data_IF_786262919380
#
_entry.id   IF_786262919380
#
_cell.length_a   1.000
_cell.length_b   1.000
_cell.length_c   1.000
_cell.angle_alpha   90.00
_cell.angle_beta   90.00
_cell.angle_gamma   90.00
#
_symmetry.space_group_name_H-M   'P 1'
#
loop_
_entity.id
_entity.type
_entity.pdbx_description
1 polymer ?
#
# COMPACT_ATOMS: atom_id res chain seq x y z
N UNK A 1 -39.19 3.62 -10.28
CA UNK A 1 -39.29 3.62 -8.68
C UNK A 1 -39.32 2.60 -8.26
N UNK A 2 -37.55 1.99 -7.74
CA UNK A 2 -37.22 1.02 -6.84
C UNK A 2 -36.56 1.75 -5.61
N UNK A 3 -37.23 1.40 -4.30
CA UNK A 3 -36.90 1.64 -3.05
C UNK A 3 -36.03 0.25 -2.42
N UNK A 4 -34.60 0.67 -2.38
CA UNK A 4 -33.62 -0.43 -1.72
C UNK A 4 -33.50 0.26 -0.51
N UNK A 5 -34.12 -0.94 0.54
CA UNK A 5 -34.23 -0.89 1.88
C UNK A 5 -32.55 -1.51 2.45
N UNK A 6 -31.78 -0.16 3.01
CA UNK A 6 -30.91 -0.42 4.19
C UNK A 6 -31.01 -0.72 4.85
N UNK A 7 -30.72 -2.29 5.12
CA UNK A 7 -30.86 -3.07 6.71
C UNK A 7 -29.58 -2.48 7.59
N UNK A 8 -30.06 -1.49 8.73
CA UNK A 8 -28.45 -1.27 9.92
C UNK A 8 -28.87 -2.52 10.68
N UNK A 9 -28.02 -3.39 10.66
CA UNK A 9 -27.64 -4.37 11.90
C UNK A 9 -26.63 -3.72 12.58
N UNK A 10 -27.04 -2.61 13.78
CA UNK A 10 -26.44 -2.31 14.43
C UNK A 10 -25.62 -3.18 15.67
N UNK A 11 -24.34 -3.46 15.60
CA UNK A 11 -23.46 -4.77 16.35
C UNK A 11 -22.53 -3.27 16.77
N UNK A 12 -22.79 -3.06 18.18
CA UNK A 12 -21.73 -2.18 18.55
C UNK A 12 -20.39 -3.19 20.00
N UNK A 13 -19.80 -3.39 18.67
CA UNK A 13 -18.89 -4.04 19.52
C UNK A 13 -17.26 -2.85 20.06
N UNK A 14 -17.74 -2.42 20.86
CA UNK A 14 -16.70 -1.12 21.27
C UNK A 14 -15.10 -1.63 21.70
N UNK A 15 -14.46 -1.89 20.48
CA UNK A 15 -13.01 -1.96 20.42
C UNK A 15 -12.20 -1.01 21.31
N UNK A 16 -12.23 -0.67 22.65
CA UNK A 16 -10.99 0.53 22.97
C UNK A 16 -9.44 -0.15 22.77
N UNK A 17 -8.41 0.39 21.74
CA UNK A 17 -7.31 0.20 21.52
C UNK A 17 -6.35 1.12 21.33
N UNK A 18 -5.82 1.66 22.40
CA UNK A 18 -4.86 2.53 22.22
C UNK A 18 -4.60 3.90 21.10
N UNK A 19 -3.75 4.85 22.10
CA UNK A 19 -3.93 6.05 21.43
C UNK A 19 -3.38 5.51 19.97
N UNK A 20 -3.27 7.20 19.11
CA UNK A 20 -3.25 6.64 17.45
C UNK A 20 -1.47 6.00 17.59
N UNK A 21 -0.87 5.32 16.71
CA UNK A 21 0.27 4.74 16.59
C UNK A 21 1.07 5.51 15.44
N UNK A 22 0.02 6.77 14.82
CA UNK A 22 0.16 6.96 13.57
C UNK A 22 1.55 8.09 13.46
N UNK A 23 2.22 7.95 12.43
CA UNK A 23 3.57 9.13 12.30
C UNK A 23 3.25 9.46 10.72
N UNK A 24 2.50 10.52 10.55
CA UNK A 24 2.80 11.80 9.51
C UNK A 24 4.63 11.94 8.38
N UNK A 25 4.91 12.40 9.85
CA UNK A 25 6.96 11.90 9.44
C UNK A 25 7.17 10.56 8.97
N UNK A 26 6.49 9.34 9.16
CA UNK A 26 6.94 8.44 8.89
C UNK A 26 6.54 7.51 7.66
N UNK A 27 5.17 7.98 7.29
CA UNK A 27 4.32 7.88 6.61
C UNK A 27 4.76 8.91 4.93
N UNK A 28 4.96 10.31 5.07
CA UNK A 28 5.59 11.32 4.31
C UNK A 28 7.55 11.07 4.06
N UNK A 29 8.01 10.86 4.79
CA UNK A 29 9.29 10.84 4.55
C UNK A 29 9.97 9.59 4.21
N UNK A 30 9.37 8.23 4.58
CA UNK A 30 10.16 7.02 4.35
C UNK A 30 9.65 6.33 3.35
N UNK A 31 7.50 5.78 3.44
CA UNK A 31 7.28 5.09 2.96
C UNK A 31 6.59 5.57 1.70
N UNK A 32 6.15 7.05 1.69
CA UNK A 32 5.29 7.74 0.45
C UNK A 32 6.93 7.80 -0.47
N UNK A 33 7.65 8.14 -0.25
CA UNK A 33 8.79 8.59 -0.75
C UNK A 33 9.71 7.39 -1.40
N UNK A 34 9.29 6.46 -1.08
CA UNK A 34 9.95 5.18 -1.54
C UNK A 34 8.60 4.42 -2.47
N UNK A 35 7.71 4.92 -2.23
CA UNK A 35 6.21 4.28 -3.56
C UNK A 35 6.27 4.86 -4.52
N UNK A 36 6.59 6.33 -4.66
CA UNK A 36 6.52 7.22 -5.55
C UNK A 36 8.22 7.38 -6.37
N UNK A 37 9.39 7.56 -5.88
CA UNK A 37 10.72 7.66 -6.18
C UNK A 37 11.01 6.58 -7.81
N UNK A 38 10.49 5.68 -7.95
CA UNK A 38 10.50 4.75 -9.27
C UNK A 38 9.63 5.37 -10.20
N UNK A 39 8.94 5.86 -10.15
CA UNK A 39 7.82 7.27 -10.94
C UNK A 39 8.49 8.24 -11.58
N UNK A 40 9.82 8.10 -11.33
CA UNK A 40 10.81 9.07 -11.72
C UNK A 40 12.05 8.44 -12.30
N UNK A 41 11.58 6.60 -11.37
CA UNK A 41 13.52 5.89 -12.21
C UNK A 41 13.40 5.78 -13.88
N UNK A 42 12.30 5.97 -14.61
CA UNK A 42 12.35 6.02 -16.15
C UNK A 42 13.31 6.91 -16.93
N UNK A 43 13.53 8.04 -16.17
CA UNK A 43 14.29 8.87 -16.73
C UNK A 43 15.55 9.60 -16.24
N UNK A 44 16.18 8.98 -14.94
CA UNK A 44 17.45 9.47 -14.34
C UNK A 44 18.37 8.50 -13.75
N UNK A 45 18.85 7.41 -14.81
CA UNK A 45 19.69 6.60 -14.00
C UNK A 45 20.89 6.51 -12.95
N UNK A 46 21.24 7.90 -13.23
CA UNK A 46 22.44 8.89 -12.32
C UNK A 46 22.24 9.40 -11.14
N UNK A 47 20.62 9.70 -10.88
CA UNK A 47 19.87 10.03 -9.49
C UNK A 47 19.79 9.26 -8.14
N UNK A 48 20.12 7.55 -8.81
CA UNK A 48 19.61 6.84 -8.18
C UNK A 48 20.68 5.90 -6.82
N UNK A 49 22.03 5.63 -7.34
CA UNK A 49 22.59 5.42 -6.54
C UNK A 49 22.89 6.17 -5.24
N UNK A 50 22.77 7.33 -5.32
CA UNK A 50 23.32 8.41 -3.87
C UNK A 50 21.98 8.25 -2.83
N UNK A 51 21.38 8.28 -3.72
CA UNK A 51 19.77 7.82 -2.79
C UNK A 51 20.00 6.79 -2.00
N UNK A 52 20.39 5.64 -2.83
CA UNK A 52 19.81 3.86 -2.13
C UNK A 52 20.89 3.76 -1.72
N UNK A 53 22.01 3.89 -1.46
CA UNK A 53 23.40 3.74 -1.06
C UNK A 53 23.46 3.36 0.73
N UNK A 54 22.32 3.44 1.20
CA UNK A 54 22.14 3.38 2.16
C UNK A 54 20.85 2.29 2.71
N UNK A 55 20.45 1.09 1.94
CA UNK A 55 19.29 0.32 1.86
C UNK A 55 20.26 -0.36 1.12
N UNK A 56 20.47 -1.85 1.85
CA UNK A 56 20.87 -3.15 0.70
C UNK A 56 19.99 -3.57 -0.11
N UNK A 57 19.92 -3.88 -1.30
CA UNK A 57 19.03 -4.29 -1.75
C UNK A 57 19.06 -5.92 -2.47
N UNK A 58 17.69 -6.46 -2.38
CA UNK A 58 17.57 -8.10 -2.69
C UNK A 58 16.94 -8.36 -3.74
N UNK A 59 16.10 -7.34 -4.51
CA UNK A 59 15.47 -7.91 -6.07
C UNK A 59 14.44 -6.68 -6.05
N UNK A 60 14.40 -6.17 -7.72
CA UNK A 60 13.24 -6.08 -8.48
C UNK A 60 12.64 -6.88 -9.18
N UNK A 61 10.89 -6.81 -9.07
CA UNK A 61 10.36 -7.28 -9.49
C UNK A 61 9.43 -6.88 -10.77
N UNK A 62 9.25 -7.05 -11.80
CA UNK A 62 8.10 -6.93 -12.45
C UNK A 62 8.22 -7.95 -13.87
N UNK A 63 6.52 -8.42 -13.60
CA UNK A 63 6.18 -9.81 -14.05
C UNK A 63 4.75 -9.30 -14.46
N UNK A 64 3.99 -9.97 -15.66
CA UNK A 64 2.87 -9.65 -16.39
C UNK A 64 1.88 -10.23 -15.67
N UNK A 65 0.97 -9.19 -14.71
CA UNK A 65 -0.34 -9.70 -14.47
C UNK A 65 -1.45 -8.97 -14.63
N UNK A 66 -1.16 -8.93 -16.04
CA UNK A 66 -2.71 -9.33 -17.06
C UNK A 66 -3.62 -10.38 -17.03
N UNK A 67 -4.86 -10.42 -16.25
CA UNK A 67 -5.44 -11.55 -16.45
C UNK A 67 -6.23 -11.80 -16.73
N UNK A 68 -6.58 -10.84 -18.01
CA UNK A 68 -7.60 -10.79 -18.80
C UNK A 68 -7.96 -10.94 -20.19
N UNK A 69 -6.19 -11.19 -20.40
CA UNK A 69 -5.98 -11.78 -21.49
C UNK A 69 -6.38 -10.66 -22.92
N UNK A 70 -6.86 -10.05 -22.93
CA UNK A 70 -7.92 -8.97 -23.42
C UNK A 70 -7.38 -7.77 -23.95
N UNK A 71 -6.52 -7.09 -23.43
CA UNK A 71 -5.37 -5.68 -23.27
C UNK A 71 -4.74 -5.99 -23.80
N UNK A 72 -4.64 -5.03 -25.09
CA UNK A 72 -2.67 -5.38 -25.51
C UNK A 72 -1.47 -4.61 -25.31
N UNK A 73 -1.97 -4.29 -23.31
CA UNK A 73 -0.88 -3.24 -23.45
C UNK A 73 0.31 -4.38 -22.61
N UNK A 74 -0.01 -5.33 -21.97
CA UNK A 74 0.78 -5.38 -21.17
C UNK A 74 1.11 -5.31 -19.65
N UNK A 75 -0.45 -5.55 -19.02
CA UNK A 75 -0.27 -4.86 -17.38
C UNK A 75 1.08 -6.01 -17.34
N UNK A 76 1.98 -5.18 -16.25
CA UNK A 76 2.55 -6.12 -15.34
C UNK A 76 2.69 -5.24 -14.01
N UNK A 77 2.88 -6.16 -12.96
CA UNK A 77 2.53 -5.81 -11.62
C UNK A 77 4.17 -5.95 -11.20
N UNK A 78 5.03 -4.33 -10.06
CA UNK A 78 6.29 -4.24 -10.06
C UNK A 78 6.24 -4.35 -8.83
N UNK A 79 6.95 -4.84 -7.93
CA UNK A 79 7.75 -4.35 -6.65
C UNK A 79 9.40 -4.32 -6.62
N UNK A 80 9.52 -4.32 -5.70
CA UNK A 80 10.92 -4.63 -5.03
C UNK A 80 11.25 -4.52 -3.47
N UNK A 81 12.23 -5.45 -2.98
CA UNK A 81 12.49 -5.94 -1.67
C UNK A 81 13.63 -4.96 -1.14
N UNK A 82 14.31 -4.40 -0.15
CA UNK A 82 15.58 -3.90 0.09
C UNK A 82 15.47 -4.43 1.55
N UNK A 83 16.57 -3.47 2.41
CA UNK A 83 16.96 -3.46 3.97
C UNK A 83 17.07 -2.12 3.95
N UNK A 84 16.78 -1.29 5.60
CA UNK A 84 17.79 -0.56 5.81
C UNK A 84 18.55 -0.81 7.06
N UNK A 85 19.76 -0.43 7.33
CA UNK A 85 20.05 -0.85 8.15
C UNK A 85 19.97 0.43 9.51
N UNK A 86 19.89 1.88 9.04
CA UNK A 86 19.36 2.74 10.04
C UNK A 86 18.09 3.11 10.50
N UNK A 87 17.60 2.57 9.69
CA UNK A 87 15.95 1.69 10.52
C UNK A 87 15.59 0.46 10.68
N UNK A 88 16.24 -0.02 10.60
CA UNK A 88 16.12 -1.74 11.19
C UNK A 88 15.04 -2.27 10.25
N UNK A 89 14.68 -1.86 9.31
CA UNK A 89 13.89 -2.13 8.77
C UNK A 89 13.83 -3.31 7.31
N UNK A 90 13.57 -4.45 6.87
CA UNK A 90 12.93 -5.06 5.52
C UNK A 90 12.15 -4.08 5.05
N UNK A 91 12.49 -3.85 3.91
CA UNK A 91 11.19 -2.99 3.56
C UNK A 91 10.46 -3.27 1.68
N UNK A 92 9.26 -3.44 1.58
CA UNK A 92 8.60 -3.84 0.77
C UNK A 92 8.09 -3.27 -0.21
N UNK A 93 8.20 -2.67 -1.41
CA UNK A 93 7.35 -1.74 -1.74
C UNK A 93 6.36 -2.20 -3.23
N UNK A 94 5.59 -2.06 -3.43
CA UNK A 94 4.80 -2.44 -4.44
C UNK A 94 4.72 -1.05 -5.34
N UNK A 95 4.66 -1.25 -6.61
CA UNK A 95 4.32 0.33 -7.24
C UNK A 95 3.29 0.35 -8.08
N UNK A 96 2.57 1.64 -8.58
CA UNK A 96 1.39 1.86 -9.13
C UNK A 96 1.66 1.61 -10.45
N UNK A 97 0.45 0.93 -11.04
CA UNK A 97 0.53 0.57 -12.37
C UNK A 97 0.57 2.10 -13.10
N UNK A 98 1.20 2.23 -14.62
CA UNK A 98 0.94 4.00 -15.41
C UNK A 98 -0.14 3.66 -16.75
N UNK A 99 -1.00 3.04 -16.31
CA UNK A 99 -2.29 2.91 -17.48
C UNK A 99 -3.09 3.66 -16.39
N UNK A 100 -4.19 4.89 -17.13
CA UNK A 100 -5.49 4.99 -16.72
C UNK A 100 -6.91 3.74 -16.64
N UNK A 101 -6.24 3.21 -17.51
CA UNK A 101 -7.40 1.95 -17.79
C UNK A 101 -8.35 1.43 -16.81
N UNK A 102 -6.76 0.98 -15.73
CA UNK A 102 -7.33 -0.08 -13.98
C UNK A 102 -8.37 1.05 -13.27
N UNK A 103 -8.18 2.27 -13.46
CA UNK A 103 -8.95 3.14 -12.57
C UNK A 103 -10.50 3.23 -12.89
N UNK A 104 -10.80 3.32 -14.26
CA UNK A 104 -12.26 2.76 -14.79
C UNK A 104 -12.83 1.28 -14.48
N UNK A 105 -11.85 0.26 -14.35
CA UNK A 105 -12.13 -1.21 -14.17
C UNK A 105 -11.89 -1.45 -12.34
N UNK A 106 -11.39 -1.04 -11.65
CA UNK A 106 -11.39 -1.07 -10.21
C UNK A 106 -12.91 -1.74 -9.43
N UNK A 107 -13.71 -1.40 -9.47
CA UNK A 107 -15.36 -1.88 -9.89
C UNK A 107 -15.71 -3.46 -10.43
N UNK A 108 -15.09 -3.27 -11.79
CA UNK A 108 -14.95 -4.76 -12.12
C UNK A 108 -13.66 -5.99 -12.13
N UNK A 109 -13.16 -5.59 -11.47
CA UNK A 109 -11.82 -5.96 -10.68
C UNK A 109 -12.06 -6.50 -9.10
N UNK A 110 -12.54 -5.58 -8.36
CA UNK A 110 -12.94 -5.75 -6.92
C UNK A 110 -14.42 -6.39 -7.07
N UNK A 111 -15.08 -6.48 -8.16
CA UNK A 111 -16.52 -7.52 -8.10
C UNK A 111 -16.21 -9.10 -8.39
N UNK A 112 -14.75 -8.92 -9.07
CA UNK A 112 -14.66 -10.22 -9.02
C UNK A 112 -13.43 -11.06 -7.88
N UNK A 113 -14.43 -11.86 -7.07
CA UNK A 113 -13.43 -11.97 -5.75
C UNK A 113 -12.82 -13.22 -5.69
N UNK A 114 -12.17 -13.89 -4.51
CA UNK A 114 -11.77 -14.97 -4.11
C UNK A 114 -11.16 -15.39 -2.46
N UNK A 115 -11.28 -16.48 -2.41
CA UNK A 115 -11.41 -16.79 -0.13
C UNK A 115 -9.55 -16.12 -0.11
N UNK A 116 -9.92 -15.49 0.95
CA UNK A 116 -8.59 -15.13 1.58
C UNK A 116 -8.16 -15.90 2.36
N UNK A 117 -6.47 -16.49 2.81
CA UNK A 117 -6.55 -17.60 4.23
C UNK A 117 -6.62 -17.29 5.42
N UNK A 118 -6.64 -15.97 5.64
CA UNK A 118 -6.98 -15.49 6.69
C UNK A 118 -8.94 -15.38 6.98
N UNK A 119 -9.92 -15.53 5.88
CA UNK A 119 -10.81 -15.47 6.24
C UNK A 119 -11.52 -14.08 5.48
N UNK A 120 -12.78 -14.02 5.17
CA UNK A 120 -13.18 -13.37 3.86
C UNK A 120 -12.57 -13.78 2.76
N UNK A 121 -13.06 -12.48 1.29
CA UNK A 121 -12.74 -12.77 0.14
C UNK A 121 -12.18 -11.34 -0.07
N UNK A 122 -10.81 -11.70 -1.25
CA UNK A 122 -10.32 -10.56 -1.85
C UNK A 122 -10.44 -10.12 -3.19
N UNK A 123 -10.37 -9.04 -3.92
CA UNK A 123 -10.47 -9.16 -5.26
C UNK A 123 -9.35 -9.55 -5.90
N UNK A 124 -9.88 -10.63 -6.63
CA UNK A 124 -8.56 -11.46 -7.34
C UNK A 124 -7.71 -10.97 -8.02
N UNK A 125 -7.87 -9.56 -8.69
CA UNK A 125 -6.90 -9.23 -9.27
C UNK A 125 -5.78 -8.88 -8.64
N UNK A 126 -5.99 -7.80 -7.46
CA UNK A 126 -5.22 -7.29 -6.43
C UNK A 126 -4.14 -8.62 -5.64
N UNK A 127 -5.28 -9.96 -5.54
CA UNK A 127 -4.22 -11.17 -4.75
C UNK A 127 -3.65 -11.48 -5.91
N UNK A 128 -3.85 -12.13 -6.86
CA UNK A 128 -3.39 -12.58 -7.79
C UNK A 128 -1.69 -12.04 -8.74
N UNK A 129 -1.95 -10.45 -8.64
CA UNK A 129 -1.01 -9.63 -8.76
C UNK A 129 -0.12 -9.88 -7.76
N UNK A 130 -0.34 -9.65 -6.73
CA UNK A 130 0.59 -10.39 -5.17
C UNK A 130 1.27 -11.32 -5.41
N UNK A 131 0.73 -12.40 -5.36
CA UNK A 131 0.58 -13.93 -5.83
C UNK A 131 1.90 -14.40 -6.87
N UNK A 132 1.33 -13.30 -7.76
CA UNK A 132 2.64 -13.20 -9.21
C UNK A 132 3.70 -13.27 -8.45
N UNK A 133 4.09 -11.81 -7.89
CA UNK A 133 5.30 -10.66 -7.33
C UNK A 133 6.14 -12.40 -6.69
N UNK A 134 5.09 -12.62 -5.48
CA UNK A 134 5.97 -13.69 -4.24
C UNK A 134 6.15 -14.71 -4.94
N UNK A 135 5.57 -15.41 -6.00
CA UNK A 135 6.08 -16.90 -6.27
C UNK A 135 7.21 -16.40 -7.49
N UNK A 136 6.97 -15.34 -7.68
CA UNK A 136 8.38 -15.15 -9.14
C UNK A 136 9.44 -14.46 -8.45
N UNK A 137 9.60 -14.46 -7.09
CA UNK A 137 10.63 -14.32 -6.91
C UNK A 137 11.19 -13.39 -5.19
N UNK A 138 10.01 -12.50 -5.23
CA UNK A 138 9.37 -11.89 -4.18
C UNK A 138 10.25 -12.50 -2.52
N UNK A 139 9.27 -13.87 -2.46
CA UNK A 139 9.32 -14.83 -1.48
C UNK A 139 10.55 -14.97 -1.08
N UNK A 140 11.50 -15.28 -1.96
CA UNK A 140 12.91 -15.94 -1.73
C UNK A 140 13.63 -15.17 -1.16
N UNK A 141 13.76 -13.98 -1.73
CA UNK A 141 14.33 -12.49 -1.28
C UNK A 141 13.92 -12.30 -0.13
N UNK A 142 12.74 -12.10 0.25
CA UNK A 142 11.93 -11.81 1.65
C UNK A 142 12.76 -12.75 2.54
N UNK A 143 12.53 -14.15 2.31
CA UNK A 143 13.48 -14.83 3.32
C UNK A 143 14.80 -14.51 3.47
N UNK A 144 15.37 -14.53 2.54
CA UNK A 144 17.15 -14.44 2.06
C UNK A 144 17.19 -12.73 3.34
N UNK A 145 16.65 -12.06 2.73
CA UNK A 145 16.29 -10.34 3.93
C UNK A 145 16.22 -10.70 5.43
N UNK A 146 14.92 -11.88 5.73
CA UNK A 146 14.58 -12.42 7.08
C UNK A 146 16.24 -13.06 7.30
N UNK A 147 16.05 -14.11 6.74
CA UNK A 147 17.84 -14.52 7.38
C UNK A 147 18.47 -13.91 7.99
N UNK A 148 19.29 -13.18 6.69
CA UNK A 148 20.22 -11.64 7.40
C UNK A 148 19.99 -11.01 8.64
N UNK A 149 18.63 -10.45 8.68
CA UNK A 149 18.35 -9.31 9.52
C UNK A 149 17.09 -9.82 10.16
N UNK A 150 17.34 -11.24 11.09
CA UNK A 150 16.31 -11.86 11.73
C UNK A 150 15.41 -10.81 12.67
N UNK A 151 15.64 -9.64 13.23
CA UNK A 151 15.30 -8.78 14.26
C UNK A 151 14.46 -8.01 13.79
N UNK A 152 14.93 -7.37 12.58
CA UNK A 152 14.44 -6.38 11.68
C UNK A 152 12.82 -5.95 11.36
N UNK A 153 12.29 -4.50 11.53
CA UNK A 153 10.78 -4.75 11.37
C UNK A 153 10.17 -5.26 9.67
N UNK A 154 9.25 -5.53 9.69
CA UNK A 154 8.97 -5.51 7.95
C UNK A 154 8.17 -4.06 7.85
N UNK A 155 8.51 -3.37 6.63
CA UNK A 155 7.68 -2.31 5.94
C UNK A 155 6.67 -2.63 4.72
N UNK A 156 5.59 -2.65 4.50
CA UNK A 156 4.86 -2.59 3.11
C UNK A 156 4.25 -1.85 2.71
N UNK A 157 5.12 -1.21 1.85
CA UNK A 157 3.89 0.38 1.10
C UNK A 157 3.75 0.32 -0.54
N UNK A 158 3.06 0.85 -0.88
CA UNK A 158 2.75 0.99 -2.20
C UNK A 158 1.25 2.23 -2.51
N UNK A 159 1.07 2.62 -4.17
CA UNK A 159 0.32 3.71 -4.25
C UNK A 159 -0.36 2.99 -5.19
N UNK A 160 -1.88 3.12 -4.99
CA UNK A 160 -2.78 3.18 -6.48
C UNK A 160 -3.08 1.27 -6.29
N UNK A 161 -2.61 0.85 -7.08
CA UNK A 161 -2.86 -0.74 -7.26
C UNK A 161 -2.25 -1.30 -6.28
N UNK A 162 -0.53 -0.41 -6.42
CA UNK A 162 0.68 -0.96 -5.40
C UNK A 162 0.01 -1.08 -3.80
N UNK A 163 -1.12 -0.43 -3.37
CA UNK A 163 -1.47 -0.13 -2.06
C UNK A 163 -2.30 -1.39 -1.72
N UNK A 164 -3.27 -2.25 -3.05
CA UNK A 164 -3.64 -3.01 -3.22
C UNK A 164 -2.90 -4.43 -3.30
N UNK A 165 -1.60 -4.38 -3.39
CA UNK A 165 -1.13 -5.41 -4.10
C UNK A 165 0.07 -5.79 -1.97
N UNK A 166 0.17 -4.36 -1.66
CA UNK A 166 0.84 -4.20 -0.20
C UNK A 166 -0.45 -4.67 1.04
N UNK A 167 -1.65 -4.51 0.84
CA UNK A 167 -2.41 -5.04 1.83
C UNK A 167 -2.79 -6.32 1.44
N UNK A 168 -2.27 -7.20 0.91
CA UNK A 168 -2.78 -8.66 0.45
C UNK A 168 -0.75 -9.21 0.99
N UNK A 169 0.20 -8.62 0.73
CA UNK A 169 1.43 -9.07 0.87
C UNK A 169 1.33 -8.97 2.76
N UNK A 170 1.39 -7.80 3.29
CA UNK A 170 1.18 -8.03 4.89
C UNK A 170 0.32 -8.75 5.45
N UNK A 171 -0.59 -8.90 5.29
CA UNK A 171 -2.03 -9.61 6.00
C UNK A 171 -1.54 -10.92 5.40
N UNK A 172 -1.11 -11.68 4.02
CA UNK A 172 -0.56 -13.14 3.94
C UNK A 172 1.19 -13.28 4.67
N UNK A 173 2.02 -12.75 4.45
CA UNK A 173 2.96 -13.11 5.54
C UNK A 173 2.67 -13.07 7.23
N UNK A 174 2.27 -12.37 7.69
CA UNK A 174 1.10 -12.27 9.29
C UNK A 174 0.36 -13.55 8.95
N UNK A 175 -0.45 -13.76 7.73
CA UNK A 175 -1.75 -15.11 8.23
C UNK A 175 -0.92 -16.39 7.99
N UNK A 176 0.13 -16.29 7.44
CA UNK A 176 1.25 -17.68 6.91
C UNK A 176 2.30 -17.89 7.90
N UNK A 177 2.01 -17.11 9.35
CA UNK A 177 2.93 -17.08 10.10
C UNK A 177 4.86 -16.51 10.16
N UNK A 178 4.94 -16.06 8.37
CA UNK A 178 5.94 -15.75 8.40
C UNK A 178 7.18 -14.71 8.70
N UNK A 179 6.35 -13.81 9.53
CA UNK A 179 6.22 -12.89 10.26
C UNK A 179 5.43 -12.74 11.89
N UNK A 180 6.16 -11.82 13.17
CA UNK A 180 5.28 -11.78 14.22
C UNK A 180 4.52 -10.59 13.39
N UNK A 181 3.24 -10.52 14.26
CA UNK A 181 1.90 -9.60 13.78
C UNK A 181 2.28 -7.49 14.04
N UNK A 182 3.44 -8.02 14.92
CA UNK A 182 3.68 -7.04 15.46
C UNK A 182 4.94 -6.31 15.06
N UNK A 183 5.55 -7.19 14.23
CA UNK A 183 6.65 -6.36 13.53
C UNK A 183 6.25 -6.00 11.93
N UNK A 184 4.98 -6.15 11.66
CA UNK A 184 4.30 -5.89 10.26
C UNK A 184 3.58 -4.38 10.71
N UNK A 185 4.40 -3.58 9.93
CA UNK A 185 3.92 -2.36 9.67
C UNK A 185 3.27 -1.67 7.86
N UNK A 186 1.92 -1.92 7.68
CA UNK A 186 1.64 -1.15 6.67
C UNK A 186 1.07 0.00 6.09
N UNK A 187 1.16 0.69 5.22
CA UNK A 187 0.78 2.37 4.98
C UNK A 187 0.73 2.14 3.23
N UNK A 188 -0.52 2.16 3.21
CA UNK A 188 -0.42 2.48 1.84
C UNK A 188 -1.08 4.13 1.33
N UNK A 189 -1.19 4.34 -0.20
CA UNK A 189 -1.50 5.70 -0.35
C UNK A 189 -2.54 5.52 -1.91
N UNK A 190 -3.96 6.37 -1.85
CA UNK A 190 -4.63 6.13 -2.75
C UNK A 190 -5.17 4.88 -2.92
N UNK A 191 -5.13 3.92 -1.94
CA UNK A 191 -5.69 2.46 -1.61
C UNK A 191 -6.90 2.19 -2.16
N UNK A 192 -7.90 1.86 -3.07
CA UNK A 192 -8.91 1.04 -3.33
C UNK A 192 -9.64 0.02 -2.38
N UNK A 193 -10.97 -0.55 -2.90
CA UNK A 193 -11.29 -1.95 -2.15
C UNK A 193 -10.56 -3.05 -2.44
N UNK A 194 -10.08 -3.49 -1.12
CA UNK A 194 -9.14 -4.70 -1.42
C UNK A 194 -10.01 -5.81 -1.35
N UNK A 195 -10.82 -6.36 -0.76
CA UNK A 195 -11.84 -7.18 -0.50
C UNK A 195 -12.92 -7.09 0.53
N UNK A 196 -14.03 -8.44 1.05
CA UNK A 196 -15.06 -8.09 1.41
C UNK A 196 -15.30 -7.78 2.90
N UNK A 197 -16.29 -7.61 4.06
CA UNK A 197 -16.35 -6.97 5.22
C UNK A 197 -15.69 -7.89 5.90
N UNK A 198 -15.95 -8.84 5.81
CA UNK A 198 -14.82 -10.02 6.34
C UNK A 198 -13.29 -10.17 6.48
N UNK A 199 -13.04 -10.11 5.50
CA UNK A 199 -11.47 -9.63 5.02
C UNK A 199 -10.95 -7.95 5.95
N UNK A 200 -12.39 -7.18 6.20
CA UNK A 200 -11.79 -5.30 6.36
C UNK A 200 -12.22 -5.97 7.85
N UNK A 201 -13.11 -6.68 8.51
CA UNK A 201 -13.06 -6.51 9.81
C UNK A 201 -12.08 -7.52 10.53
N UNK A 202 -11.25 -8.43 9.39
CA UNK A 202 -10.07 -9.53 10.52
C UNK A 202 -8.83 -8.48 9.73
N UNK A 203 -8.68 -7.42 9.30
CA UNK A 203 -7.27 -7.25 8.93
C UNK A 203 -6.71 -6.35 9.86
N UNK A 204 -7.03 -5.63 10.97
CA UNK A 204 -6.35 -5.18 11.99
C UNK A 204 -5.70 -5.93 13.08
N UNK A 205 -6.59 -7.54 12.99
CA UNK A 205 -5.74 -8.76 13.71
C UNK A 205 -4.97 -9.65 12.55
N UNK A 206 -4.78 -9.46 11.96
CA UNK A 206 -3.26 -9.85 10.94
C UNK A 206 -2.40 -8.84 10.55
N UNK A 207 -2.49 -7.13 10.69
CA UNK A 207 -1.61 -6.33 10.76
C UNK A 207 -1.95 -5.09 11.59
N UNK A 208 -2.00 -5.23 12.87
CA UNK A 208 -2.55 -4.12 13.71
C UNK A 208 -1.85 -2.87 13.36
N UNK A 209 -0.44 -2.54 12.83
CA UNK A 209 -0.45 -1.20 12.75
C UNK A 209 -0.13 -1.14 11.01
N UNK A 210 -1.30 -0.57 10.42
CA UNK A 210 -1.84 -0.30 9.12
C UNK A 210 -2.75 0.42 8.62
N UNK A 211 -2.31 1.83 7.99
CA UNK A 211 -2.79 3.05 7.66
C UNK A 211 -2.82 2.96 6.19
N UNK A 212 -4.36 3.53 5.83
CA UNK A 212 -4.50 4.02 4.52
C UNK A 212 -5.06 5.40 4.46
N UNK A 213 -4.07 5.68 3.74
CA UNK A 213 -3.83 7.71 3.42
C UNK A 213 -4.84 7.83 2.03
N UNK A 214 -5.61 8.22 2.26
CA UNK A 214 -6.31 9.26 1.24
C UNK A 214 -6.69 10.51 1.59
N UNK A 215 -6.71 11.82 0.92
CA UNK A 215 -6.77 12.86 1.20
C UNK A 215 -7.64 14.14 -0.11
N UNK A 216 -8.08 14.67 0.24
CA UNK A 216 -8.52 15.85 -0.54
C UNK A 216 -7.98 17.14 -0.77
N UNK A 217 -6.94 17.26 -0.34
CA UNK A 217 -5.72 18.49 -0.34
C UNK A 217 -4.46 17.67 -0.84
N UNK A 218 -3.65 18.99 -0.58
CA UNK A 218 -1.93 18.51 -0.69
C UNK A 218 -1.31 17.85 0.33
N UNK A 219 -1.57 17.73 1.32
CA UNK A 219 -0.93 17.05 2.56
C UNK A 219 0.09 18.26 3.10
N UNK A 220 0.22 19.59 3.41
CA UNK A 220 1.55 19.88 3.64
C UNK A 220 2.18 19.70 4.52
N UNK A 221 3.28 20.22 5.16
CA UNK A 221 3.75 19.93 6.43
C UNK A 221 3.11 21.14 7.55
N UNK A 222 2.41 19.95 8.79
CA UNK A 222 1.35 21.01 9.11
C UNK A 222 0.06 20.75 8.88
N UNK A 223 -0.13 20.46 8.08
CA UNK A 223 -1.89 20.60 7.62
C UNK A 223 -2.53 19.22 8.38
N UNK A 224 -3.57 19.79 8.61
CA UNK A 224 -4.63 18.85 9.76
C UNK A 224 -4.97 17.47 9.10
N UNK A 225 -4.90 16.41 9.56
CA UNK A 225 -5.75 15.25 9.37
C UNK A 225 -6.98 14.64 10.25
N UNK A 226 -7.88 13.79 9.66
CA UNK A 226 -8.57 13.13 10.56
C UNK A 226 -7.93 11.58 10.59
N UNK A 227 -7.69 10.81 11.95
CA UNK A 227 -7.67 9.45 11.98
C UNK A 227 -9.19 9.16 12.25
N UNK A 228 -9.20 7.45 11.31
CA UNK A 228 -10.31 6.83 10.87
C UNK A 228 -10.72 5.26 11.63
N UNK A 229 -10.88 5.68 12.39
CA UNK A 229 -11.14 3.69 13.07
C UNK A 229 -11.94 2.93 12.59
N UNK A 230 -12.91 3.82 11.89
CA UNK A 230 -13.86 2.72 11.08
C UNK A 230 -13.78 3.01 9.62
N UNK A 231 -13.96 2.14 8.90
CA UNK A 231 -14.04 2.05 7.00
C UNK A 231 -15.47 2.42 6.56
N UNK A 232 -15.49 3.04 5.77
CA UNK A 232 -16.18 3.29 4.79
C UNK A 232 -17.16 4.61 5.21
N UNK A 233 -16.39 5.06 6.89
CA UNK A 233 -17.21 5.92 7.35
C UNK A 233 -17.58 7.58 6.88
N UNK A 234 -18.63 7.89 7.27
CA UNK A 234 -18.97 9.30 7.10
C UNK A 234 -18.43 10.45 7.51
N UNK A 235 -17.26 10.37 8.43
CA UNK A 235 -16.65 11.59 9.10
C UNK A 235 -15.34 11.45 8.60
N UNK A 236 -15.04 10.77 7.57
CA UNK A 236 -13.64 10.05 6.77
C UNK A 236 -13.63 10.77 5.03
N UNK A 237 -12.86 9.62 4.36
CA UNK A 237 -13.09 9.70 2.83
C UNK A 237 -14.19 9.63 2.43
N UNK A 238 -15.17 8.72 2.81
CA UNK A 238 -16.66 8.91 2.24
C UNK A 238 -17.34 10.25 2.66
N UNK A 239 -17.04 11.08 3.06
CA UNK A 239 -17.81 12.05 3.40
C UNK A 239 -17.62 12.82 2.35
N UNK A 240 -16.62 12.60 1.34
CA UNK A 240 -16.85 13.60 -0.12
C UNK A 240 -16.87 12.70 -1.62
N UNK A 241 -18.11 13.28 -1.89
CA UNK A 241 -19.20 12.65 -3.20
C UNK A 241 -18.04 11.97 -4.37
N UNK A 242 -18.63 10.93 -4.55
CA UNK A 242 -17.71 10.43 -5.83
C UNK A 242 -17.21 11.30 -7.14
N UNK A 243 -17.99 12.08 -7.20
CA UNK A 243 -18.42 13.25 -8.18
C UNK A 243 -17.10 14.51 -7.86
N UNK A 244 -16.51 14.49 -6.76
CA UNK A 244 -15.47 15.67 -6.25
C UNK A 244 -14.23 14.67 -6.35
N UNK A 245 -13.79 13.33 -6.45
CA UNK A 245 -12.76 12.88 -6.49
C UNK A 245 -11.86 12.86 -7.95
N UNK A 246 -10.75 13.75 -8.04
CA UNK A 246 -10.06 14.42 -8.79
C UNK A 246 -9.29 13.32 -9.84
N UNK A 247 -8.49 13.26 -10.38
CA UNK A 247 -7.13 12.12 -10.94
C UNK A 247 -6.05 13.03 -10.09
N UNK A 248 -6.03 14.12 -9.47
CA UNK A 248 -4.95 14.92 -9.28
C UNK A 248 -4.80 14.69 -7.57
N UNK A 249 -5.54 14.32 -6.95
CA UNK A 249 -5.55 13.49 -5.41
C UNK A 249 -5.45 12.13 -5.51
N UNK A 250 -5.30 11.57 -6.40
CA UNK A 250 -4.98 10.04 -6.56
C UNK A 250 -3.59 10.10 -6.65
N UNK A 251 -2.75 11.17 -7.19
CA UNK A 251 -1.25 11.33 -7.13
C UNK A 251 -0.53 12.29 -6.63
N UNK A 252 -1.00 13.18 -6.12
CA UNK A 252 -0.04 13.84 -5.51
C UNK A 252 -0.19 14.08 -4.06
N UNK A 253 0.54 13.02 -3.13
CA UNK A 253 0.41 13.25 -1.92
C UNK A 253 1.55 13.95 -1.16
N UNK A 254 1.26 14.66 -0.31
CA UNK A 254 2.50 15.40 0.41
C UNK A 254 3.16 16.58 0.04
N UNK A 255 2.47 17.32 -1.20
CA UNK A 255 3.26 17.86 -2.43
C UNK A 255 4.15 17.79 -2.62
N UNK A 256 4.17 16.75 -3.13
CA UNK A 256 5.41 15.80 -3.33
C UNK A 256 6.09 16.42 -4.63
N UNK A 257 6.36 16.95 -5.16
CA UNK A 257 6.75 17.70 -6.78
C UNK A 257 7.56 18.00 -6.93
N UNK A 258 8.72 16.67 -6.82
CA UNK A 258 9.82 16.32 -7.28
C UNK A 258 10.98 16.51 -5.46
N UNK A 259 10.83 15.95 -4.68
CA UNK A 259 11.32 15.16 -3.73
C UNK A 259 12.39 14.25 -4.39
N UNK A 260 13.20 13.87 -5.54
CA UNK A 260 14.05 13.36 -6.17
C UNK A 260 15.44 13.81 -5.98
N UNK A 261 15.57 12.86 -4.93
CA UNK A 261 17.39 13.09 -4.80
C UNK A 261 18.18 14.05 -4.69
N UNK A 262 17.83 15.61 -4.15
CA UNK A 262 18.22 16.09 -3.98
C UNK A 262 19.69 16.47 -3.18
N UNK A 263 20.54 16.37 -3.89
CA UNK A 263 22.42 16.51 -3.50
C UNK A 263 22.15 17.24 -2.07
N UNK A 264 22.81 16.18 -1.24
CA UNK A 264 22.61 17.02 0.21
C UNK A 264 23.53 17.86 -0.08
N UNK A 265 23.14 19.46 1.10
CA UNK A 265 24.21 20.50 1.50
C UNK A 265 23.19 20.62 2.60
N UNK A 266 23.51 20.16 4.07
CA UNK A 266 23.62 21.13 4.93
C UNK A 266 22.43 22.04 5.03
N UNK A 267 20.97 21.45 5.23
CA UNK A 267 19.94 22.02 6.33
C UNK A 267 19.80 20.86 7.10
N UNK A 268 19.94 21.19 8.71
CA UNK A 268 19.06 21.09 9.89
C UNK A 268 18.05 21.22 9.93
N UNK A 269 17.12 20.83 10.19
CA UNK A 269 15.45 21.15 10.88
C UNK A 269 15.65 19.57 11.88
#
# INVERSE_FOLDING_TARGET
MFRYLLFFCLISYGYSRLPSGYSDFYARHKLYYLSSIFVHYLNLTGAFEDCFNKYEFFGFFDLPCDMFNQNPQNITCMGYLMASVDDEAIIIVFMPTMSDLELHQEEYFYNMTMPFPGGGTVAKFWYNGFLILWNGGLRDAFFTAKNKYPNYELWVTGGSMGGCLASNAAAYISQMGFMDKSQIKMVSFGQTRVGDAVFAERYPNLVPYAYRIWYNNAMNEGDSYIECDEGESQNCSDQIPKNEWTWDDHKTYFNATGYICIKGNGSKI
#
